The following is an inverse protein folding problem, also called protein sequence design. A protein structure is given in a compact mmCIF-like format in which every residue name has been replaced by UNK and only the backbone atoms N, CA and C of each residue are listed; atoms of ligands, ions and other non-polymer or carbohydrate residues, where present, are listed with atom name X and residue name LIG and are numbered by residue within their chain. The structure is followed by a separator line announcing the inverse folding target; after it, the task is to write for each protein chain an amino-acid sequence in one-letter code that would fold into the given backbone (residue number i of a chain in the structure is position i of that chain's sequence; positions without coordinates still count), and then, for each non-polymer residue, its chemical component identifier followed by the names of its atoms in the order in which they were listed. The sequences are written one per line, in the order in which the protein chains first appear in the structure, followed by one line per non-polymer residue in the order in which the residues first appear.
data_IF_589683364584
#
_entry.id   IF_589683364584
#
_cell.length_a   1.000
_cell.length_b   1.000
_cell.length_c   1.000
_cell.angle_alpha   90.00
_cell.angle_beta   90.00
_cell.angle_gamma   90.00
#
_symmetry.space_group_name_H-M   'P 1'
#
loop_
_entity.id
_entity.type
_entity.pdbx_description
1 polymer ?
#
# COMPACT_ATOMS: atom_id res chain seq x y z
N UNK A 1 67.64 41.73 11.30
CA UNK A 1 66.28 40.43 10.45
C UNK A 1 66.54 39.63 12.17
N UNK A 2 64.77 39.54 12.69
CA UNK A 2 64.09 39.62 13.49
C UNK A 2 63.20 38.07 12.84
N UNK A 3 63.31 36.90 13.45
CA UNK A 3 62.18 36.07 12.98
C UNK A 3 61.05 36.20 13.92
N UNK A 4 59.73 36.36 13.61
CA UNK A 4 58.74 36.24 14.74
C UNK A 4 58.46 34.88 15.73
N UNK A 5 58.32 34.16 16.49
CA UNK A 5 58.02 33.47 17.35
C UNK A 5 56.83 32.94 17.04
N UNK A 6 56.39 32.16 16.17
CA UNK A 6 55.00 31.44 16.15
C UNK A 6 54.54 30.70 17.47
N UNK A 7 53.97 31.42 18.28
CA UNK A 7 52.86 31.09 19.62
C UNK A 7 52.39 29.75 19.14
N UNK A 8 52.65 28.39 19.40
CA UNK A 8 51.58 27.13 19.23
C UNK A 8 50.25 27.19 20.14
N UNK A 9 49.93 28.16 20.75
CA UNK A 9 48.81 28.56 21.60
C UNK A 9 47.00 28.96 20.42
N UNK A 10 47.01 28.52 19.33
CA UNK A 10 45.84 28.33 18.67
C UNK A 10 45.55 27.71 17.69
N UNK A 11 45.68 26.34 18.26
CA UNK A 11 45.44 24.80 17.53
C UNK A 11 44.18 24.47 17.88
N UNK A 12 43.85 24.80 18.85
CA UNK A 12 42.79 23.82 20.24
C UNK A 12 41.32 24.51 20.16
N UNK A 13 41.08 25.15 18.69
CA UNK A 13 39.11 25.26 18.99
C UNK A 13 38.74 25.99 17.76
N UNK A 14 39.00 24.43 17.26
CA UNK A 14 38.23 24.21 15.70
C UNK A 14 37.44 22.62 15.74
N UNK A 15 37.48 21.70 16.29
CA UNK A 15 36.92 20.50 17.11
C UNK A 15 35.92 20.91 17.88
N UNK A 16 34.77 20.00 17.91
CA UNK A 16 33.39 20.10 18.90
C UNK A 16 32.38 21.31 18.72
N UNK A 17 31.92 20.88 17.77
CA UNK A 17 30.76 21.33 17.34
C UNK A 17 30.05 20.48 15.60
N UNK A 18 30.88 19.61 16.44
CA UNK A 18 29.57 18.15 15.18
C UNK A 18 28.04 18.30 16.20
N UNK A 19 27.41 19.29 15.28
CA UNK A 19 26.45 19.36 15.10
C UNK A 19 25.49 17.86 14.81
N UNK A 20 25.08 16.93 16.09
CA UNK A 20 24.45 15.59 15.82
C UNK A 20 23.14 16.47 15.96
N UNK A 21 22.81 16.81 15.09
CA UNK A 21 21.42 16.94 14.57
C UNK A 21 20.27 15.31 14.62
N UNK A 22 19.77 15.85 15.63
CA UNK A 22 18.77 14.19 16.45
C UNK A 22 18.23 13.74 14.77
N UNK A 23 18.15 12.55 14.70
CA UNK A 23 17.47 12.05 13.41
C UNK A 23 16.23 12.59 13.39
N UNK A 24 15.93 13.48 12.79
CA UNK A 24 14.56 13.69 12.09
C UNK A 24 13.44 12.74 12.18
N UNK A 25 12.73 12.33 13.52
CA UNK A 25 12.46 10.65 13.18
C UNK A 25 11.45 10.38 12.22
N UNK A 26 12.01 9.03 11.52
CA UNK A 26 10.85 9.35 10.46
C UNK A 26 9.60 9.04 10.51
N UNK A 27 8.73 10.10 9.86
CA UNK A 27 7.42 10.30 9.93
C UNK A 27 6.92 9.06 9.02
N UNK A 28 6.17 8.23 9.98
CA UNK A 28 5.76 6.99 9.40
C UNK A 28 4.53 7.49 8.82
N UNK A 29 3.05 6.79 8.31
CA UNK A 29 1.77 6.63 8.01
C UNK A 29 1.19 6.78 9.30
N UNK A 30 0.72 7.84 9.80
CA UNK A 30 -0.08 8.10 11.05
C UNK A 30 -0.93 7.23 10.77
N UNK A 31 -1.29 6.48 12.06
CA UNK A 31 -1.93 4.97 11.97
C UNK A 31 -3.29 5.62 12.10
N UNK A 32 -3.67 6.94 12.70
CA UNK A 32 -5.62 7.06 12.55
C UNK A 32 -5.63 7.44 11.54
N UNK A 33 -4.90 8.31 10.70
CA UNK A 33 -5.24 8.44 9.46
C UNK A 33 -5.48 6.91 8.34
N UNK A 34 -4.47 6.55 8.49
CA UNK A 34 -4.59 4.82 8.06
C UNK A 34 -6.16 4.19 7.87
N UNK A 35 -6.02 4.28 9.45
CA UNK A 35 -7.61 3.38 9.88
C UNK A 35 -8.79 4.03 9.01
N UNK A 36 -8.82 5.76 8.85
CA UNK A 36 -9.67 5.94 7.98
C UNK A 36 -9.77 5.84 6.61
N UNK A 37 -8.72 5.72 6.22
CA UNK A 37 -8.22 5.15 4.34
C UNK A 37 -9.06 4.57 4.48
N UNK A 38 -8.75 3.03 5.02
CA UNK A 38 -9.21 1.95 5.41
C UNK A 38 -10.54 1.47 5.50
N UNK A 39 -11.53 2.17 6.07
CA UNK A 39 -12.45 2.23 6.38
C UNK A 39 -13.30 2.99 4.84
N UNK A 40 -12.65 4.18 4.26
CA UNK A 40 -13.08 4.84 3.16
C UNK A 40 -13.23 3.35 2.00
N UNK A 41 -12.06 2.80 2.07
CA UNK A 41 -12.00 1.73 0.79
C UNK A 41 -12.78 0.62 0.96
N UNK A 42 -12.88 0.02 2.68
CA UNK A 42 -14.14 -1.07 3.26
C UNK A 42 -14.98 -0.62 2.09
N UNK A 43 -15.83 0.62 2.59
CA UNK A 43 -17.31 1.08 2.38
C UNK A 43 -16.98 1.29 0.99
N UNK A 44 -16.07 1.53 -0.39
CA UNK A 44 -16.39 1.24 -1.17
C UNK A 44 -16.52 0.21 -1.73
N UNK A 45 -15.32 -1.06 -1.20
CA UNK A 45 -15.65 -2.63 -1.76
C UNK A 45 -17.05 -3.09 -1.42
N UNK A 46 -17.67 -2.80 -0.20
CA UNK A 46 -18.42 -3.42 0.50
C UNK A 46 -20.22 -2.81 -0.74
N UNK A 47 -20.29 -1.16 -0.49
CA UNK A 47 -21.49 -0.50 -1.50
C UNK A 47 -21.15 -1.15 -2.96
N UNK A 48 -19.97 -1.24 -3.34
CA UNK A 48 -19.81 -0.72 -5.21
C UNK A 48 -19.23 -2.18 -5.60
N UNK A 49 -18.08 -2.77 -5.14
CA UNK A 49 -17.75 -4.30 -5.87
C UNK A 49 -18.80 -5.47 -5.42
N UNK A 50 -19.40 -5.38 -4.48
CA UNK A 50 -20.32 -6.56 -3.77
C UNK A 50 -22.09 -6.18 -4.39
N UNK A 51 -22.03 -5.70 -5.11
CA UNK A 51 -23.57 -5.36 -6.28
C UNK A 51 -23.64 -6.47 -6.90
N UNK A 52 -22.67 -6.86 -7.09
CA UNK A 52 -22.80 -8.78 -8.19
C UNK A 52 -21.50 -9.74 -7.23
N UNK A 53 -22.08 -10.69 -6.80
CA UNK A 53 -21.44 -12.23 -6.36
C UNK A 53 -19.33 -11.76 -7.21
N UNK A 54 -18.46 -12.10 -6.32
CA UNK A 54 -17.57 -11.71 -5.87
C UNK A 54 -16.23 -13.25 -5.88
N UNK A 55 -16.05 -13.35 -7.05
CA UNK A 55 -15.71 -15.30 -6.72
C UNK A 55 -14.37 -14.99 -6.80
N UNK A 56 -13.18 -16.55 -6.31
CA UNK A 56 -11.96 -16.43 -6.21
C UNK A 56 -11.18 -16.06 -7.46
N UNK A 57 -11.75 -16.30 -8.94
CA UNK A 57 -10.74 -15.81 -10.53
C UNK A 57 -11.62 -14.72 -10.32
N UNK A 58 -12.63 -14.05 -10.23
CA UNK A 58 -12.84 -12.53 -9.88
C UNK A 58 -11.69 -11.49 -9.13
N UNK A 59 -11.41 -12.26 -8.16
CA UNK A 59 -10.29 -11.88 -6.92
C UNK A 59 -9.07 -11.67 -7.73
N UNK A 60 -8.79 -12.56 -8.36
CA UNK A 60 -7.43 -12.87 -8.94
C UNK A 60 -7.04 -12.16 -9.89
N UNK A 61 -8.39 -11.68 -11.05
CA UNK A 61 -8.52 -11.15 -11.81
C UNK A 61 -8.51 -9.55 -11.35
N UNK A 62 -8.78 -8.85 -10.52
CA UNK A 62 -8.69 -7.54 -9.47
C UNK A 62 -7.24 -7.57 -9.25
N UNK A 63 -6.50 -8.50 -8.18
CA UNK A 63 -4.97 -8.25 -8.56
C UNK A 63 -4.45 -8.16 -10.05
N UNK A 64 -4.74 -9.14 -10.75
CA UNK A 64 -3.65 -8.77 -11.79
C UNK A 64 -3.77 -7.88 -12.95
N UNK A 65 -4.90 -6.84 -12.80
CA UNK A 65 -5.32 -6.28 -13.91
C UNK A 65 -5.51 -4.33 -13.54
N UNK A 66 -5.90 -5.29 -12.12
CA UNK A 66 -6.48 -3.06 -11.37
C UNK A 66 -5.30 -3.01 -10.29
N UNK A 67 -4.90 -3.99 -9.50
CA UNK A 67 -4.67 -3.61 -8.36
C UNK A 67 -2.92 -2.90 -8.63
N UNK A 68 -2.00 -3.20 -10.11
CA UNK A 68 -0.73 -2.75 -10.02
C UNK A 68 -0.74 -1.06 -11.01
N UNK A 69 -2.08 -1.21 -11.10
CA UNK A 69 -2.52 0.79 -11.50
C UNK A 69 -2.68 1.45 -10.47
N UNK A 70 -2.62 0.34 -8.75
CA UNK A 70 -2.53 1.21 -7.59
C UNK A 70 -1.05 1.41 -6.71
N UNK A 71 -0.52 -0.26 -6.87
CA UNK A 71 0.51 -0.63 -6.23
C UNK A 71 1.68 -0.03 -7.22
N UNK A 72 1.83 1.14 -7.77
CA UNK A 72 2.97 1.58 -8.42
C UNK A 72 3.56 2.58 -7.62
N UNK A 73 4.76 3.13 -8.70
CA UNK A 73 5.72 4.01 -8.15
C UNK A 73 4.89 5.42 -8.38
N UNK A 74 4.22 5.52 -9.01
CA UNK A 74 3.47 7.49 -8.91
C UNK A 74 2.58 7.09 -7.74
N UNK A 75 1.78 6.03 -7.68
CA UNK A 75 1.09 5.96 -6.45
C UNK A 75 1.77 5.76 -4.76
N UNK A 76 3.05 5.03 -5.01
CA UNK A 76 3.49 4.79 -3.81
C UNK A 76 4.75 5.72 -3.28
N UNK A 77 5.25 6.94 -4.09
CA UNK A 77 6.02 7.67 -4.53
C UNK A 77 7.44 6.58 -4.56
N UNK A 78 7.74 5.78 -4.73
CA UNK A 78 8.89 4.27 -4.43
C UNK A 78 8.74 3.39 -5.44
N UNK A 79 9.48 2.57 -5.37
CA UNK A 79 9.74 1.29 -5.95
C UNK A 79 8.38 -0.05 -5.13
N UNK A 80 7.13 -0.39 -5.75
CA UNK A 80 7.05 -1.55 -4.96
C UNK A 80 7.84 -2.59 -4.72
N UNK A 81 7.14 -3.25 -3.39
CA UNK A 81 7.95 -4.35 -2.90
C UNK A 81 8.06 -5.46 -4.10
N UNK A 82 9.58 -5.90 -4.04
CA UNK A 82 9.52 -7.10 -4.92
C UNK A 82 8.72 -8.31 -4.47
N UNK A 83 7.82 -9.33 -5.59
CA UNK A 83 7.10 -9.84 -5.49
C UNK A 83 5.79 -9.91 -5.17
N UNK A 84 5.26 -8.55 -4.72
CA UNK A 84 3.88 -8.11 -4.39
C UNK A 84 2.65 -8.65 -4.20
N UNK A 85 2.92 -8.88 -6.18
CA UNK A 85 1.63 -9.34 -6.87
C UNK A 85 1.60 -11.19 -6.28
N UNK A 86 2.47 -11.79 -6.34
CA UNK A 86 2.51 -12.91 -6.07
C UNK A 86 2.14 -13.31 -4.81
N UNK A 87 2.67 -12.69 -3.28
CA UNK A 87 2.15 -12.41 -2.56
C UNK A 87 0.52 -12.37 -2.24
N UNK A 88 0.47 -11.36 -3.14
CA UNK A 88 -1.38 -10.97 -3.08
C UNK A 88 -2.20 -12.20 -3.91
N UNK A 89 -1.53 -12.70 -4.51
CA UNK A 89 -1.96 -13.87 -5.48
C UNK A 89 -2.13 -15.25 -4.28
N UNK A 90 -1.02 -15.33 -3.56
CA UNK A 90 -1.14 -16.72 -2.78
C UNK A 90 -2.36 -16.31 -1.55
N UNK A 91 -2.22 -15.44 -0.95
CA UNK A 91 -3.05 -14.89 -0.19
C UNK A 91 -4.75 -14.73 -0.52
N UNK A 92 -5.05 -15.08 -1.96
CA UNK A 92 -6.26 -15.40 -2.60
C UNK A 92 -6.27 -16.85 -2.73
N UNK A 93 -5.11 -17.61 -2.99
CA UNK A 93 -5.18 -19.22 -3.08
C UNK A 93 -5.41 -19.57 -1.74
N UNK A 94 -4.86 -18.99 -0.91
CA UNK A 94 -4.94 -19.76 0.40
C UNK A 94 -6.22 -19.63 1.31
N UNK A 95 -6.61 -17.92 1.36
CA UNK A 95 -7.53 -17.91 2.49
C UNK A 95 -8.90 -17.90 1.75
N UNK A 96 -9.09 -17.33 0.07
CA UNK A 96 -10.21 -17.36 -0.18
C UNK A 96 -10.28 -18.27 -1.70
N UNK A 97 -11.02 -19.64 -1.36
CA UNK A 97 -10.81 -20.56 -2.16
C UNK A 97 -11.86 -21.26 -3.17
N UNK A 98 -13.30 -20.84 -2.80
CA UNK A 98 -14.09 -21.06 -3.09
C UNK A 98 -15.33 -19.88 -2.24
N UNK A 99 -16.96 -20.03 -2.96
CA UNK A 99 -17.45 -18.83 -2.55
C UNK A 99 -17.78 -17.24 -2.89
N UNK A 100 -18.86 -16.72 -2.39
CA UNK A 100 -18.87 -15.35 -2.93
C UNK A 100 -18.27 -14.25 -1.52
N UNK A 101 -17.07 -13.77 -2.04
CA UNK A 101 -16.80 -12.93 -0.93
C UNK A 101 -17.61 -11.84 -0.47
N UNK A 102 -18.50 -11.46 -1.48
CA UNK A 102 -19.74 -10.40 -0.37
C UNK A 102 -20.73 -11.45 0.31
N UNK A 103 -20.81 -12.13 0.41
CA UNK A 103 -21.36 -13.19 1.75
C UNK A 103 -20.76 -13.01 3.20
N UNK A 104 -21.71 -12.76 3.94
CA UNK A 104 -20.89 -12.26 5.76
C UNK A 104 -19.97 -13.86 5.74
N UNK A 105 -20.62 -14.94 5.26
CA UNK A 105 -19.99 -16.26 6.12
C UNK A 105 -18.01 -16.47 5.37
N UNK A 106 -18.54 -15.97 3.98
CA UNK A 106 -17.32 -16.07 3.32
C UNK A 106 -16.08 -15.06 3.76
N UNK A 107 -16.50 -13.54 4.02
CA UNK A 107 -15.83 -12.57 4.41
C UNK A 107 -15.37 -13.22 5.76
N UNK A 108 -15.90 -13.94 7.05
CA UNK A 108 -15.56 -14.01 8.32
C UNK A 108 -14.38 -15.17 7.84
N UNK A 109 -14.50 -16.33 7.24
CA UNK A 109 -13.53 -17.28 7.30
C UNK A 109 -12.37 -16.40 6.30
N UNK A 110 -12.59 -15.93 5.40
CA UNK A 110 -10.99 -14.67 4.81
C UNK A 110 -10.67 -14.31 5.87
N UNK A 111 -11.42 -13.74 6.18
CA UNK A 111 -10.78 -12.53 7.86
C UNK A 111 -9.80 -13.06 8.52
N UNK A 112 -10.77 -14.66 8.77
CA UNK A 112 -9.97 -15.38 9.97
C UNK A 112 -8.67 -15.78 9.49
N UNK A 113 -8.65 -16.22 8.41
CA UNK A 113 -7.55 -16.79 7.35
C UNK A 113 -6.54 -15.64 7.59
N UNK A 114 -6.78 -14.61 7.14
CA UNK A 114 -6.13 -13.51 6.74
C UNK A 114 -5.27 -12.70 8.52
N UNK A 115 -6.06 -13.47 9.31
CA UNK A 115 -5.04 -12.53 10.88
C UNK A 115 -4.17 -14.14 11.00
N UNK A 116 -4.06 -14.84 10.75
CA UNK A 116 -3.30 -15.87 11.27
C UNK A 116 -2.15 -15.81 9.62
N UNK A 117 -2.27 -14.88 8.87
CA UNK A 117 -1.28 -15.23 7.86
C UNK A 117 -0.59 -13.47 7.75
N UNK A 118 -1.00 -12.32 7.98
CA UNK A 118 -0.76 -11.34 8.69
C UNK A 118 0.72 -11.06 9.11
N UNK A 119 0.78 -11.65 10.33
CA UNK A 119 2.15 -12.06 10.84
C UNK A 119 3.73 -12.32 10.19
N UNK A 120 3.29 -13.10 8.95
CA UNK A 120 4.14 -13.62 7.96
C UNK A 120 4.21 -12.27 6.96
N UNK A 121 2.96 -11.69 6.58
CA UNK A 121 3.13 -10.59 5.56
C UNK A 121 4.00 -8.98 6.16
N UNK A 122 3.88 -8.67 7.22
CA UNK A 122 4.44 -7.89 8.45
C UNK A 122 6.13 -8.42 8.37
N UNK A 123 6.60 -9.29 8.34
CA UNK A 123 7.92 -9.77 8.59
C UNK A 123 8.63 -9.70 6.87
N UNK A 124 8.10 -10.33 5.96
CA UNK A 124 8.22 -10.24 4.42
C UNK A 124 7.98 -8.22 4.24
N UNK A 125 6.98 -7.61 4.34
CA UNK A 125 6.75 -6.43 3.84
C UNK A 125 7.09 -5.23 5.00
N UNK A 126 7.37 -5.69 6.17
CA UNK A 126 7.61 -4.45 7.13
C UNK A 126 8.94 -4.10 7.00
N UNK A 127 10.36 -4.49 6.17
CA UNK A 127 11.32 -3.65 6.11
C UNK A 127 11.10 -2.90 5.26
N UNK A 128 10.61 -3.21 3.88
CA UNK A 128 10.02 -2.09 2.54
C UNK A 128 9.36 -0.75 3.31
N UNK A 129 8.04 -1.50 4.23
CA UNK A 129 7.30 0.07 4.81
C UNK A 129 7.91 0.24 5.89
N UNK A 130 8.89 0.69 6.61
CA UNK A 130 10.03 1.04 7.28
C UNK A 130 10.94 1.75 6.51
N UNK A 131 11.36 1.16 5.01
CA UNK A 131 12.68 1.95 4.48
C UNK A 131 12.12 3.00 3.93
N UNK A 132 10.78 3.16 3.45
CA UNK A 132 9.83 4.22 3.02
C UNK A 132 8.98 5.17 3.75
N UNK A 133 8.99 5.09 4.97
CA UNK A 133 7.77 5.41 5.58
C UNK A 133 7.54 6.56 5.47
N UNK A 134 8.63 7.51 4.95
CA UNK A 134 8.34 9.02 4.66
C UNK A 134 7.59 9.61 3.55
N UNK A 135 7.88 8.75 2.53
CA UNK A 135 7.31 8.91 1.31
C UNK A 135 6.48 8.47 0.93
N UNK A 136 5.94 6.94 1.75
CA UNK A 136 4.27 6.78 1.54
C UNK A 136 3.48 7.69 2.76
N UNK A 137 3.78 8.25 3.87
CA UNK A 137 3.11 9.40 4.56
C UNK A 137 2.65 10.50 3.86
N UNK A 138 3.81 11.19 3.13
CA UNK A 138 3.92 12.51 1.93
C UNK A 138 3.39 12.05 0.89
N UNK A 139 3.49 10.89 0.03
CA UNK A 139 2.32 10.21 -0.77
C UNK A 139 1.36 9.79 -0.71
N UNK A 140 1.18 8.78 0.17
CA UNK A 140 -0.02 8.09 0.22
C UNK A 140 -1.34 8.77 1.33
N UNK A 141 -0.74 9.47 2.21
CA UNK A 141 -1.91 9.90 3.02
C UNK A 141 -2.13 11.40 3.16
N UNK A 142 -1.34 12.24 2.62
CA UNK A 142 -1.58 13.46 2.30
C UNK A 142 -2.05 13.63 0.89
N UNK A 143 -2.45 12.95 -0.12
CA UNK A 143 -3.04 12.78 -0.61
C UNK A 143 -4.03 11.94 -0.85
N UNK A 144 -4.40 11.69 -0.45
CA UNK A 144 -5.80 10.26 -0.34
C UNK A 144 -6.92 11.28 -1.05
N UNK A 145 -7.36 12.23 -0.58
CA UNK A 145 -8.53 12.67 -1.68
C UNK A 145 -8.28 12.59 -3.37
N UNK A 146 -7.01 13.32 -3.90
CA UNK A 146 -7.24 12.74 -4.95
C UNK A 146 -6.74 11.30 -5.69
N UNK A 147 -6.28 10.33 -4.40
CA UNK A 147 -5.69 8.87 -5.04
C UNK A 147 -7.02 8.14 -5.21
N UNK A 148 -8.15 8.61 -3.97
CA UNK A 148 -9.28 7.85 -3.90
C UNK A 148 -10.43 7.71 -5.06
N UNK A 149 -10.24 9.05 -5.92
CA UNK A 149 -10.68 8.86 -7.22
C UNK A 149 -9.85 7.82 -8.30
N UNK A 150 -9.01 7.73 -8.22
CA UNK A 150 -8.19 6.98 -9.08
C UNK A 150 -9.04 5.33 -8.62
N UNK A 151 -8.41 4.95 -7.14
CA UNK A 151 -9.50 3.81 -6.78
C UNK A 151 -10.46 3.63 -7.35
N UNK A 152 -11.43 4.64 -7.30
CA UNK A 152 -12.98 4.70 -7.86
C UNK A 152 -13.59 4.60 -9.03
N UNK A 153 -12.50 5.27 -9.78
CA UNK A 153 -12.26 5.14 -11.30
C UNK A 153 -11.93 3.70 -11.66
N UNK A 154 -10.92 2.75 -10.83
CA UNK A 154 -10.69 1.94 -11.66
C UNK A 154 -11.64 0.46 -10.82
N UNK A 155 -12.35 0.59 -9.39
CA UNK A 155 -13.75 -0.06 -9.19
C UNK A 155 -14.77 0.20 -10.63
N UNK A 156 -14.84 1.27 -10.85
CA UNK A 156 -16.16 1.69 -11.61
C UNK A 156 -15.67 0.99 -13.15
N UNK A 157 -14.86 0.94 -13.54
CA UNK A 157 -14.30 0.44 -14.49
C UNK A 157 -14.44 -1.22 -14.62
N UNK A 158 -13.78 -2.01 -13.82
CA UNK A 158 -14.32 -3.06 -13.23
C UNK A 158 -15.98 -3.39 -13.40
N UNK A 159 -16.16 -2.73 -12.71
CA UNK A 159 -18.47 -2.84 -13.15
C UNK A 159 -18.62 -2.55 -14.63
N UNK A 160 -17.64 -1.82 -15.07
CA UNK A 160 -18.37 -1.76 -16.84
C UNK A 160 -17.81 -2.85 -17.82
N UNK A 161 -16.65 -2.91 -17.32
CA UNK A 161 -15.95 -4.87 -18.00
C UNK A 161 -16.77 -5.93 -17.50
N UNK A 162 -17.70 -5.85 -16.41
CA UNK A 162 -18.38 -7.35 -15.81
C UNK A 162 -20.22 -7.09 -16.64
N UNK A 163 -20.23 -5.31 -16.95
CA UNK A 163 -21.36 -5.62 -17.41
C UNK A 163 -21.34 -5.42 -19.32
N UNK A 164 -20.31 -5.55 -19.97
CA UNK A 164 -20.09 -6.45 -21.49
C UNK A 164 -20.00 -7.28 -21.73
N UNK A 165 -19.78 -8.37 -20.94
CA UNK A 165 -19.40 -10.14 -20.68
C UNK A 165 -20.83 -10.11 -20.79
N UNK A 166 -22.27 -9.66 -20.49
CA UNK A 166 -23.29 -9.93 -20.34
C UNK A 166 -24.24 -10.28 -22.03
N UNK A 167 -23.08 -9.42 -23.01
CA UNK A 167 -24.00 -8.92 -24.00
C UNK A 167 -23.65 -10.02 -25.10
N UNK A 168 -22.76 -11.47 -25.32
CA UNK A 168 -22.55 -12.12 -26.26
C UNK A 168 -23.30 -13.19 -25.86
N UNK A 169 -24.60 -13.70 -25.87
CA UNK A 169 -24.98 -15.06 -26.44
C UNK A 169 -26.77 -14.67 -26.67
N UNK A 170 -26.97 -13.91 -27.38
CA UNK A 170 -28.43 -14.44 -27.82
C UNK A 170 -28.16 -13.30 -29.69
N UNK A 171 -27.79 -14.27 -30.20
CA UNK A 171 -28.30 -14.00 -32.20
C UNK A 171 -27.75 -14.71 -32.89
N UNK A 172 -28.27 -15.57 -33.62
CA UNK A 172 -28.49 -16.80 -35.07
C UNK A 172 -27.55 -17.73 -34.35
#
# INVERSE_FOLDING_TARGET
MKLPKISPILVFFLWHTSLIAAPEKPICPDLQKTSVIGRDLKDNFEKKLCTKPMSPAKAKWLVKNSLPNIMNKEFLGVEPPANWENLANNLIDTCYTKGDLCKKEIKEDVNNCLKTTIPLLIVQLGPWFGDNCQELNRVVIQQWDTKKEVIDKLITGYLHVDSDKGQTTKNN
#
